data_IF_911316268116
#
_entry.id   IF_911316268116
#
_cell.length_a   1.000
_cell.length_b   1.000
_cell.length_c   1.000
_cell.angle_alpha   90.00
_cell.angle_beta   90.00
_cell.angle_gamma   90.00
#
_symmetry.space_group_name_H-M   'P 1'
#
loop_
_entity.id
_entity.type
_entity.pdbx_description
1 polymer ?
#
# COMPACT_ATOMS: atom_id res chain seq x y z
N UNK A 1 -7.93 5.04 -15.74
CA UNK A 1 -6.41 3.90 -14.75
C UNK A 1 -5.14 5.01 -14.91
N UNK A 2 -4.56 5.61 -15.99
CA UNK A 2 -3.36 6.03 -15.72
C UNK A 2 -3.31 7.67 -15.16
N UNK A 3 -4.84 8.23 -15.25
CA UNK A 3 -4.71 9.55 -14.15
C UNK A 3 -4.77 8.82 -12.59
N UNK A 4 -5.67 8.22 -12.94
CA UNK A 4 -6.02 7.00 -10.98
C UNK A 4 -4.53 6.84 -10.74
N UNK A 5 -3.54 6.68 -11.32
CA UNK A 5 -2.40 5.93 -11.06
C UNK A 5 -1.42 7.42 -10.98
N UNK A 6 -1.71 8.65 -11.47
CA UNK A 6 -0.72 9.76 -11.36
C UNK A 6 -1.17 10.38 -9.46
N UNK A 7 -2.73 10.48 -9.36
CA UNK A 7 -3.05 10.51 -8.27
C UNK A 7 -2.60 9.78 -6.68
N UNK A 8 -2.58 8.50 -7.05
CA UNK A 8 -2.10 7.62 -6.23
C UNK A 8 -0.75 7.30 -6.05
N UNK A 9 -0.11 7.58 -7.01
CA UNK A 9 1.86 7.61 -6.74
C UNK A 9 2.12 8.56 -5.84
N UNK A 10 1.80 10.00 -5.66
CA UNK A 10 2.49 10.59 -4.50
C UNK A 10 2.26 10.13 -3.04
N UNK A 11 1.17 9.91 -2.91
CA UNK A 11 0.72 9.56 -1.75
C UNK A 11 1.52 8.06 -1.03
N UNK A 12 0.86 7.37 -2.45
CA UNK A 12 1.56 5.81 -1.96
C UNK A 12 3.38 5.74 -1.87
N UNK A 13 3.82 6.58 -2.83
CA UNK A 13 5.21 6.64 -2.64
C UNK A 13 5.88 7.41 -1.13
N UNK A 14 4.79 8.43 -0.61
CA UNK A 14 5.06 9.03 0.72
C UNK A 14 5.01 8.07 1.56
N UNK A 15 4.07 7.13 1.60
CA UNK A 15 3.66 6.00 2.50
C UNK A 15 4.52 5.13 2.85
N UNK A 16 4.76 5.00 1.78
CA UNK A 16 6.19 3.59 1.67
C UNK A 16 7.57 4.48 2.04
N UNK A 17 7.85 5.53 1.81
CA UNK A 17 8.70 6.07 2.07
C UNK A 17 8.69 6.59 3.69
N UNK A 18 7.68 7.04 4.08
CA UNK A 18 6.97 7.55 5.31
C UNK A 18 7.61 6.03 6.52
N UNK A 19 7.06 4.54 5.75
CA UNK A 19 7.20 2.91 6.24
C UNK A 19 9.20 2.85 6.31
N UNK A 20 9.35 2.94 5.33
CA UNK A 20 10.75 2.79 5.29
C UNK A 20 11.74 3.71 6.23
N UNK A 21 11.23 4.78 6.42
CA UNK A 21 11.43 6.04 7.32
C UNK A 21 11.52 5.48 8.66
N UNK A 22 10.39 5.16 9.17
CA UNK A 22 10.24 4.46 10.26
C UNK A 22 10.93 3.46 10.86
N UNK A 23 11.29 2.71 9.82
CA UNK A 23 11.75 1.47 10.24
C UNK A 23 13.35 1.63 10.51
N UNK A 24 13.91 0.13 11.56
CA UNK A 24 15.29 -0.06 11.82
C UNK A 24 16.32 0.43 10.69
N UNK A 25 17.55 1.15 10.66
CA UNK A 25 17.99 1.47 9.79
C UNK A 25 18.94 0.36 9.32
N UNK A 26 19.77 -0.56 9.97
CA UNK A 26 20.96 -1.61 10.43
C UNK A 26 20.15 -2.50 9.99
N UNK A 27 18.56 -2.83 9.66
CA UNK A 27 18.36 -4.21 9.38
C UNK A 27 19.17 -5.23 8.11
N UNK A 28 19.92 -5.88 8.06
CA UNK A 28 20.74 -6.93 6.82
C UNK A 28 19.75 -8.34 6.67
N UNK A 29 19.91 -9.00 5.23
CA UNK A 29 18.81 -10.04 4.98
C UNK A 29 17.93 -10.33 5.45
N UNK A 30 17.71 -11.54 5.79
CA UNK A 30 16.62 -12.18 5.92
C UNK A 30 15.48 -10.96 6.76
N UNK A 31 16.36 -10.52 8.01
CA UNK A 31 15.30 -9.60 8.78
C UNK A 31 14.91 -8.29 7.83
N UNK A 32 15.91 -7.73 7.04
CA UNK A 32 15.21 -6.71 6.25
C UNK A 32 13.79 -7.09 5.18
N UNK A 33 14.03 -8.46 5.09
CA UNK A 33 13.01 -8.88 3.73
C UNK A 33 11.22 -9.27 4.83
N UNK A 34 11.86 -9.23 6.15
CA UNK A 34 10.33 -9.86 6.85
C UNK A 34 9.84 -8.33 7.44
N UNK A 35 10.70 -7.70 7.33
CA UNK A 35 10.52 -6.16 7.74
C UNK A 35 9.80 -5.42 6.04
N UNK A 36 10.23 -5.35 5.21
CA UNK A 36 9.36 -4.89 4.21
C UNK A 36 8.35 -5.69 3.09
N UNK A 37 8.37 -7.04 3.53
CA UNK A 37 7.59 -7.78 2.27
C UNK A 37 6.32 -7.45 2.63
N UNK A 38 6.00 -7.47 3.86
CA UNK A 38 4.12 -6.83 4.48
C UNK A 38 4.13 -5.83 3.73
N UNK A 39 4.74 -4.57 3.58
CA UNK A 39 4.30 -3.47 3.24
C UNK A 39 4.56 -3.52 1.73
N UNK A 40 5.26 -4.36 0.63
CA UNK A 40 5.38 -4.97 -0.34
C UNK A 40 4.07 -5.55 -0.95
N UNK A 41 3.95 -6.49 0.11
CA UNK A 41 2.12 -7.10 -0.06
C UNK A 41 1.27 -6.30 -0.11
N UNK A 42 0.93 -4.81 0.53
CA UNK A 42 -0.07 -4.18 0.94
C UNK A 42 0.15 -3.75 -0.78
N UNK A 43 1.23 -3.28 -0.87
CA UNK A 43 1.26 -2.67 -2.28
C UNK A 43 0.69 -2.96 -3.57
N UNK A 44 1.04 -4.43 -3.75
CA UNK A 44 0.61 -5.18 -4.87
C UNK A 44 -0.86 -5.51 -4.77
N UNK A 45 -1.59 -5.76 -3.41
CA UNK A 45 -2.87 -5.78 -3.15
C UNK A 45 -3.73 -4.52 -3.11
N UNK A 46 -2.83 -3.84 -3.46
CA UNK A 46 -3.67 -2.34 -3.63
C UNK A 46 -3.97 -1.54 -5.00
N UNK A 47 -2.76 -2.05 -5.94
CA UNK A 47 -2.58 -2.18 -7.14
C UNK A 47 -3.81 -3.32 -7.64
N UNK A 48 -3.61 -4.80 -7.27
CA UNK A 48 -4.76 -5.52 -7.63
C UNK A 48 -5.88 -5.44 -7.61
N UNK A 49 -6.28 -4.50 -6.38
CA UNK A 49 -7.42 -3.97 -6.06
C UNK A 49 -8.31 -2.67 -7.22
N UNK A 50 -7.22 -1.83 -7.12
CA UNK A 50 -7.24 -0.83 -8.72
C UNK A 50 -7.44 -1.58 -9.84
N UNK A 51 -7.20 -2.41 -10.15
CA UNK A 51 -7.13 -2.95 -11.64
C UNK A 51 -8.37 -3.72 -11.39
N UNK A 52 -8.86 -4.77 -10.46
CA UNK A 52 -9.67 -5.11 -10.54
C UNK A 52 -10.73 -4.44 -10.38
N UNK A 53 -11.69 -3.47 -9.50
CA UNK A 53 -12.60 -2.50 -9.32
C UNK A 53 -12.66 -1.72 -10.81
N UNK A 54 -11.35 -1.48 -11.64
CA UNK A 54 -11.25 -0.92 -13.48
C UNK A 54 -11.99 -2.25 -14.35
N UNK A 55 -12.44 -3.24 -13.49
CA UNK A 55 -12.64 -4.39 -14.53
C UNK A 55 -14.01 -4.83 -14.30
N UNK A 56 -14.18 -5.07 -12.98
CA UNK A 56 -15.76 -5.07 -12.25
C UNK A 56 -16.70 -4.03 -12.44
N UNK A 57 -16.33 -2.89 -11.72
CA UNK A 57 -17.43 -1.85 -11.48
C UNK A 57 -18.15 -1.51 -13.05
N UNK A 58 -19.27 -1.88 -12.99
CA UNK A 58 -20.32 -1.34 -14.19
C UNK A 58 -20.97 0.36 -13.91
N UNK A 59 -19.71 1.50 -13.49
CA UNK A 59 -20.23 2.25 -13.11
C UNK A 59 -19.30 3.45 -14.32
N UNK A 60 -19.76 4.42 -14.84
CA UNK A 60 -19.22 5.29 -15.42
C UNK A 60 -18.45 6.70 -15.11
N UNK A 61 -17.12 6.66 -16.26
CA UNK A 61 -16.55 7.90 -15.77
C UNK A 61 -16.09 8.21 -14.40
N UNK A 62 -16.45 8.94 -13.88
CA UNK A 62 -15.69 10.21 -12.61
C UNK A 62 -15.90 9.09 -11.53
N UNK A 63 -17.10 8.72 -11.45
CA UNK A 63 -17.19 7.77 -9.83
C UNK A 63 -16.93 6.50 -9.83
N UNK A 64 -16.35 5.85 -10.92
CA UNK A 64 -15.74 4.68 -11.20
C UNK A 64 -14.12 4.62 -10.62
N UNK A 65 -13.43 6.22 -11.34
CA UNK A 65 -12.21 6.21 -10.32
C UNK A 65 -11.97 6.82 -9.32
N UNK A 66 -13.18 7.20 -8.67
CA UNK A 66 -13.23 7.71 -7.35
C UNK A 66 -12.79 6.36 -6.13
N UNK A 67 -14.10 5.64 -6.69
CA UNK A 67 -14.27 4.78 -5.88
C UNK A 67 -13.23 3.87 -6.47
N UNK A 68 -12.47 3.50 -7.64
CA UNK A 68 -11.39 2.50 -7.30
C UNK A 68 -10.07 3.21 -6.84
N UNK A 69 -9.66 4.75 -7.04
CA UNK A 69 -8.84 4.78 -5.96
C UNK A 69 -8.95 5.23 -4.63
N UNK A 70 -10.07 5.34 -4.10
CA UNK A 70 -10.38 5.50 -2.56
C UNK A 70 -9.96 3.95 -1.86
N UNK A 71 -10.92 2.95 -2.68
CA UNK A 71 -10.49 1.76 -1.90
C UNK A 71 -9.45 1.14 -2.79
N UNK A 72 -8.60 1.48 -3.20
CA UNK A 72 -7.21 0.75 -3.39
C UNK A 72 -6.51 1.98 -2.23
N UNK A 73 -6.65 3.13 -2.32
CA UNK A 73 -6.23 3.60 -0.92
C UNK A 73 -6.15 3.13 0.22
N UNK A 74 -7.51 2.78 0.79
CA UNK A 74 -8.01 2.05 1.77
C UNK A 74 -7.13 0.83 2.07
N UNK A 75 -6.93 0.37 0.90
CA UNK A 75 -6.17 -1.21 1.37
C UNK A 75 -4.88 -0.74 1.76
N UNK A 76 -4.41 0.29 0.58
CA UNK A 76 -2.66 0.32 0.62
C UNK A 76 -2.45 1.12 2.35
N UNK A 77 -3.24 1.80 3.43
CA UNK A 77 -3.55 2.17 4.76
C UNK A 77 -3.76 1.00 5.14
N UNK A 78 -4.43 0.01 5.12
CA UNK A 78 -4.52 -0.70 6.21
C UNK A 78 -3.90 -1.61 5.93
N UNK A 79 -2.73 -2.23 4.65
CA UNK A 79 -1.89 -2.81 4.87
C UNK A 79 -0.66 -2.50 5.19
N UNK A 80 -0.71 -0.94 5.30
CA UNK A 80 0.73 -0.42 5.71
C UNK A 80 0.35 -0.37 7.26
N UNK A 81 -0.73 -0.12 7.90
CA UNK A 81 -0.59 -0.17 9.17
C UNK A 81 -0.50 -1.50 10.05
N UNK A 82 -1.23 -2.79 9.33
CA UNK A 82 -0.70 -3.86 9.60
C UNK A 82 0.72 -4.41 9.40
N UNK A 83 1.53 -3.69 8.30
CA UNK A 83 3.20 -3.94 8.38
C UNK A 83 3.41 -3.50 9.80
N UNK A 84 2.95 -2.15 9.99
CA UNK A 84 3.56 -1.25 11.18
C UNK A 84 3.42 -1.98 12.76
N UNK A 85 1.93 -2.48 12.61
CA UNK A 85 1.73 -3.15 13.65
C UNK A 85 2.11 -4.55 14.24
N UNK A 86 2.64 -5.11 13.09
CA UNK A 86 3.72 -6.63 12.85
C UNK A 86 5.06 -6.40 13.48
N UNK A 87 5.73 -4.80 13.02
CA UNK A 87 6.54 -4.30 13.35
C UNK A 87 6.88 -4.17 14.65
N UNK A 88 6.30 -3.45 15.28
CA UNK A 88 6.12 -3.24 16.78
C UNK A 88 5.71 -4.31 17.70
N UNK A 89 5.09 -5.29 17.35
CA UNK A 89 4.96 -6.72 18.10
C UNK A 89 6.17 -7.35 18.00
N UNK A 90 7.23 -6.97 17.18
CA UNK A 90 8.65 -7.74 16.95
C UNK A 90 9.23 -7.06 17.59
N UNK A 91 9.32 -6.11 17.66
CA UNK A 91 10.42 -4.80 18.74
C UNK A 91 9.99 -5.45 20.15
N UNK A 92 8.88 -5.71 20.26
CA UNK A 92 8.60 -5.95 21.99
C UNK A 92 9.12 -7.22 22.48
N UNK A 93 9.19 -8.25 21.80
CA UNK A 93 9.36 -9.74 22.13
C UNK A 93 11.05 -9.84 21.97
#
# INVERSE_FOLDING_TARGET
>A
MFIDALILLPVTLFLLWLYAYSGPSELRGRAWWVDRLPALLALVVSLGVLAWLHITLDVDGLYRNIVAVVSAYLVLLAGLGLAWLMRWRRDRR
#
